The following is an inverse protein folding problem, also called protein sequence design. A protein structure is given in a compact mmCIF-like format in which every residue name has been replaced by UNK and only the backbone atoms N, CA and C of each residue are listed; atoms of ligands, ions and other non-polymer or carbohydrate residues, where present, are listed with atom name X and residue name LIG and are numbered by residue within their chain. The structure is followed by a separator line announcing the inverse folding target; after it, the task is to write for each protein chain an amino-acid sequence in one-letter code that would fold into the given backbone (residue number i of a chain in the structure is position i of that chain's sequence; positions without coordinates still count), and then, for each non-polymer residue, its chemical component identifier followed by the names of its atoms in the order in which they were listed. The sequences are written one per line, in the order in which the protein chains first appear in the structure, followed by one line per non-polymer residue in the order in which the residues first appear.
data_IF_854446645635
#
_entry.id   IF_854446645635
#
_cell.length_a   1.000
_cell.length_b   1.000
_cell.length_c   1.000
_cell.angle_alpha   90.00
_cell.angle_beta   90.00
_cell.angle_gamma   90.00
#
_symmetry.space_group_name_H-M   'P 1'
#
loop_
_entity.id
_entity.type
_entity.pdbx_description
1 polymer ?
#
# COMPACT_ATOMS: atom_id res chain seq x y z
N UNK A 1 -16.36 -29.76 20.63
CA UNK A 1 -16.38 -28.74 21.02
C UNK A 1 -15.35 -27.97 19.99
N UNK A 2 -15.88 -27.56 19.21
CA UNK A 2 -14.77 -26.28 18.06
C UNK A 2 -14.79 -25.50 19.12
N UNK A 3 -13.26 -24.96 19.48
CA UNK A 3 -12.81 -23.92 20.11
C UNK A 3 -12.32 -22.88 19.04
N UNK A 4 -12.77 -21.88 18.81
CA UNK A 4 -12.97 -21.01 18.27
C UNK A 4 -11.34 -20.74 18.00
N UNK A 5 -10.18 -20.55 16.76
CA UNK A 5 -8.64 -20.15 17.02
C UNK A 5 -8.91 -19.01 18.09
N UNK A 6 -8.33 -18.45 18.89
CA UNK A 6 -8.25 -17.65 19.59
C UNK A 6 -7.72 -16.34 18.71
N UNK A 7 -8.61 -15.50 18.98
CA UNK A 7 -8.48 -13.93 18.13
C UNK A 7 -7.34 -13.79 18.57
N UNK A 8 -6.75 -13.32 17.24
CA UNK A 8 -5.69 -12.57 17.18
C UNK A 8 -6.08 -11.32 17.58
N UNK A 9 -6.24 -10.69 19.10
CA UNK A 9 -7.08 -9.44 18.96
C UNK A 9 -5.55 -8.54 19.62
N UNK A 10 -4.22 -8.80 18.98
CA UNK A 10 -3.39 -8.13 19.11
C UNK A 10 -3.05 -7.52 18.18
N UNK A 11 -2.50 -6.15 18.32
CA UNK A 11 -1.56 -5.45 17.03
C UNK A 11 -0.54 -6.63 15.93
N UNK A 12 -0.94 -7.04 14.98
CA UNK A 12 -0.44 -8.19 14.41
C UNK A 12 0.91 -7.31 13.39
N UNK A 13 1.99 -7.18 14.08
CA UNK A 13 2.78 -6.57 13.65
C UNK A 13 3.89 -7.63 12.57
N UNK A 14 3.97 -6.98 11.41
CA UNK A 14 4.77 -7.56 9.96
C UNK A 14 6.11 -7.05 9.92
N UNK A 15 6.91 -7.74 10.19
CA UNK A 15 8.68 -7.27 9.70
C UNK A 15 8.94 -8.02 8.71
N UNK A 16 8.21 -8.36 7.75
CA UNK A 16 8.41 -8.81 6.48
C UNK A 16 9.46 -7.59 5.95
N UNK A 17 10.25 -7.61 5.05
CA UNK A 17 10.88 -6.64 4.63
C UNK A 17 10.43 -6.26 3.39
N UNK A 18 9.46 -6.80 2.45
CA UNK A 18 8.68 -6.41 1.32
C UNK A 18 7.71 -5.70 2.02
N UNK A 19 6.73 -6.26 2.83
CA UNK A 19 5.66 -5.56 3.40
C UNK A 19 5.89 -4.42 4.01
N UNK A 20 7.69 -4.12 5.22
CA UNK A 20 7.70 -3.05 5.84
C UNK A 20 8.07 -1.90 4.47
N UNK A 21 9.41 -2.48 3.63
CA UNK A 21 9.28 -1.67 2.42
C UNK A 21 8.00 -0.97 1.76
N UNK A 22 7.08 -1.68 1.09
CA UNK A 22 5.88 -1.73 0.76
C UNK A 22 4.87 -0.54 1.35
N UNK A 23 4.87 -0.75 2.51
CA UNK A 23 3.87 0.26 3.33
C UNK A 23 5.12 1.57 3.22
N UNK A 24 6.16 1.57 3.55
CA UNK A 24 7.51 2.72 3.29
C UNK A 24 7.15 3.61 2.22
N UNK A 25 7.79 2.65 0.98
CA UNK A 25 7.37 3.80 -0.05
C UNK A 25 5.81 4.17 -0.60
N UNK A 26 4.61 3.31 0.06
CA UNK A 26 3.68 3.97 -0.48
C UNK A 26 3.38 5.21 0.60
N UNK A 27 3.97 5.47 2.15
CA UNK A 27 4.02 6.55 2.85
C UNK A 27 4.85 7.53 2.38
N UNK A 28 5.87 7.16 1.38
CA UNK A 28 6.77 8.41 0.54
C UNK A 28 6.36 9.11 -0.49
N UNK A 29 5.45 8.15 -1.35
CA UNK A 29 4.74 8.17 -2.24
C UNK A 29 3.45 9.30 -1.94
N UNK A 30 2.74 9.07 -0.97
CA UNK A 30 1.40 9.84 -0.04
C UNK A 30 1.92 11.37 0.42
N UNK A 31 3.29 11.34 0.68
CA UNK A 31 4.24 12.57 0.99
C UNK A 31 4.63 13.28 0.07
N UNK A 32 5.11 12.44 -1.45
CA UNK A 32 5.61 12.71 -2.50
C UNK A 32 3.99 13.61 -3.36
N UNK A 33 2.91 13.54 -3.35
CA UNK A 33 1.86 13.91 -3.74
C UNK A 33 1.31 14.70 -2.91
N UNK A 34 1.42 15.08 -1.66
CA UNK A 34 1.54 16.30 -1.05
C UNK A 34 1.45 17.87 -2.10
N UNK A 35 2.58 17.15 -2.89
CA UNK A 35 3.12 18.48 -3.71
C UNK A 35 2.57 18.87 -4.97
N UNK A 36 1.75 19.60 -5.72
CA UNK A 36 0.95 19.84 -6.27
C UNK A 36 0.48 19.53 -8.16
N UNK A 37 1.51 19.11 -8.06
CA UNK A 37 1.66 17.75 -9.82
C UNK A 37 1.24 16.81 -9.78
N UNK A 38 0.72 16.41 -8.42
CA UNK A 38 0.17 14.95 -8.14
C UNK A 38 -0.71 14.66 -7.16
N UNK A 39 -0.99 15.65 -6.55
CA UNK A 39 -2.19 15.73 -5.94
C UNK A 39 -3.67 14.77 -6.26
N UNK A 40 -3.76 14.61 -7.27
CA UNK A 40 -4.98 13.75 -7.53
C UNK A 40 -4.73 13.03 -7.17
N UNK A 41 -3.27 12.33 -7.08
CA UNK A 41 -3.11 10.65 -6.39
C UNK A 41 -3.21 10.74 -5.18
N UNK A 42 -3.18 11.71 -4.33
CA UNK A 42 -3.41 11.61 -3.14
C UNK A 42 -4.53 10.90 -2.39
N UNK A 43 -5.90 10.98 -2.94
CA UNK A 43 -6.70 10.59 -2.12
C UNK A 43 -6.78 8.63 -2.08
N UNK A 44 -6.03 8.30 -2.88
CA UNK A 44 -6.56 6.93 -3.81
C UNK A 44 -5.05 6.09 -2.60
N UNK A 45 -3.98 7.17 -2.38
CA UNK A 45 -2.27 6.26 -1.99
C UNK A 45 -2.93 6.23 -0.72
N UNK A 46 -4.12 7.63 0.19
CA UNK A 46 -4.56 7.39 1.55
C UNK A 46 -5.00 6.20 1.47
N UNK A 47 -6.05 6.03 0.67
CA UNK A 47 -7.17 4.53 0.83
C UNK A 47 -6.20 3.60 0.74
N UNK A 48 -5.37 3.53 -0.07
CA UNK A 48 -4.59 2.06 0.00
C UNK A 48 -3.69 1.86 1.33
N UNK A 49 -3.01 3.02 1.32
CA UNK A 49 -2.69 2.83 3.12
C UNK A 49 -3.40 2.37 3.96
N UNK A 50 -4.61 2.73 4.02
CA UNK A 50 -5.77 2.50 5.36
C UNK A 50 -5.73 0.70 4.41
N UNK A 51 -5.82 0.38 3.34
CA UNK A 51 -6.17 -1.46 3.26
C UNK A 51 -5.35 -1.83 3.71
N UNK A 52 -3.89 -1.76 3.56
CA UNK A 52 -2.62 -2.53 3.91
C UNK A 52 -2.69 -2.28 5.67
N UNK A 53 -2.49 -1.42 5.87
CA UNK A 53 -2.12 -0.75 7.50
C UNK A 53 -3.35 -0.93 8.53
N UNK A 54 -4.38 -0.40 8.47
CA UNK A 54 -5.20 -0.48 9.07
C UNK A 54 -6.73 -1.26 9.08
N UNK A 55 -6.89 -1.78 8.06
CA UNK A 55 -7.88 -2.89 7.53
C UNK A 55 -7.19 -4.45 7.29
N UNK A 56 -5.95 -4.31 6.83
CA UNK A 56 -5.18 -5.39 6.25
C UNK A 56 -4.60 -6.02 8.60
N UNK A 57 -5.37 -5.36 9.02
CA UNK A 57 -4.64 -5.97 10.54
C UNK A 57 -3.14 -6.43 10.89
N UNK A 58 -2.51 -5.83 10.04
CA UNK A 58 -0.67 -5.63 9.24
C UNK A 58 -0.31 -4.38 9.91
N UNK A 59 0.53 -4.21 10.78
CA UNK A 59 1.23 -3.07 10.98
C UNK A 59 2.88 -3.51 10.70
N UNK A 60 3.68 -2.61 10.04
CA UNK A 60 4.37 -2.33 9.71
C UNK A 60 5.60 -2.41 11.13
N UNK A 61 6.47 -3.05 11.26
CA UNK A 61 7.31 -3.25 12.84
C UNK A 61 8.09 -1.42 12.63
N UNK A 62 8.30 -0.83 11.92
CA UNK A 62 9.11 0.03 11.60
C UNK A 62 8.68 0.95 10.30
N UNK A 63 8.64 1.85 9.58
CA UNK A 63 9.07 2.46 8.61
C UNK A 63 10.37 3.13 8.65
N UNK A 64 10.98 2.31 6.84
CA UNK A 64 12.12 2.89 6.63
C UNK A 64 11.92 4.22 5.76
N UNK A 65 12.88 4.76 5.53
CA UNK A 65 13.26 6.09 4.70
C UNK A 65 13.54 5.74 3.29
N UNK A 66 12.34 5.97 2.51
CA UNK A 66 12.00 5.77 0.94
C UNK A 66 12.45 7.17 0.10
N UNK A 67 13.05 7.75 -0.60
CA UNK A 67 13.48 8.55 -1.41
C UNK A 67 12.62 8.51 -2.62
N UNK A 68 11.84 9.39 -2.73
CA UNK A 68 11.07 9.17 -4.60
C UNK A 68 11.27 10.30 -5.39
N UNK A 69 12.68 9.98 -6.37
CA UNK A 69 13.04 11.16 -7.47
C UNK A 69 11.89 10.91 -8.05
N UNK A 70 11.32 9.58 -9.00
CA UNK A 70 10.49 10.07 -10.11
C UNK A 70 8.95 9.31 -9.57
N UNK A 71 8.04 10.20 -9.64
CA UNK A 71 6.61 9.71 -8.44
C UNK A 71 6.11 8.46 -9.33
N UNK A 72 6.06 8.27 -10.81
CA UNK A 72 5.55 7.76 -11.79
C UNK A 72 6.81 6.35 -11.70
N UNK A 73 7.52 6.39 -11.58
CA UNK A 73 8.37 5.02 -11.66
C UNK A 73 7.92 4.59 -9.66
N UNK A 74 8.13 5.19 -8.97
CA UNK A 74 7.46 4.40 -7.21
C UNK A 74 6.72 4.44 -7.97
N UNK A 75 5.20 4.95 -8.05
CA UNK A 75 3.92 4.47 -8.35
C UNK A 75 3.86 2.99 -9.32
N UNK A 76 5.00 3.01 -10.19
CA UNK A 76 5.25 1.29 -11.36
C UNK A 76 5.37 0.53 -10.22
N UNK A 77 6.66 0.81 -9.48
CA UNK A 77 7.19 -0.37 -8.43
C UNK A 77 6.07 -0.78 -7.14
N UNK A 78 5.68 0.40 -6.87
CA UNK A 78 4.94 -0.26 -5.90
C UNK A 78 3.49 -0.93 -6.29
N UNK A 79 3.16 -0.83 -7.33
CA UNK A 79 2.44 -1.79 -7.99
C UNK A 79 2.68 -3.18 -8.28
N UNK A 80 4.06 -3.37 -9.07
CA UNK A 80 4.74 -4.64 -8.90
C UNK A 80 4.69 -5.06 -7.34
N UNK A 81 5.14 -4.60 -6.72
CA UNK A 81 5.29 -5.50 -5.34
C UNK A 81 4.01 -5.58 -4.53
N UNK A 82 3.20 -4.84 -4.72
CA UNK A 82 1.52 -5.03 -4.45
C UNK A 82 1.20 -6.44 -5.03
N UNK A 83 1.72 -6.47 -6.49
CA UNK A 83 1.16 -7.84 -7.29
C UNK A 83 2.02 -9.10 -6.64
N UNK A 84 3.20 -8.86 -6.43
CA UNK A 84 4.53 -10.15 -6.01
C UNK A 84 3.68 -10.14 -4.32
N UNK A 85 3.12 -9.71 -3.54
CA UNK A 85 3.02 -9.92 -2.30
C UNK A 85 1.52 -10.48 -2.97
N UNK A 86 0.37 -10.50 -3.49
CA UNK A 86 -0.60 -10.86 -3.81
C UNK A 86 -0.65 -12.23 -4.59
N UNK A 87 0.38 -12.77 -5.27
CA UNK A 87 0.81 -13.72 -6.27
C UNK A 87 0.95 -14.64 -4.98
N UNK A 88 1.96 -14.54 -3.89
CA UNK A 88 2.35 -15.17 -2.59
C UNK A 88 1.56 -15.33 -1.70
N UNK A 89 0.29 -14.89 -1.59
CA UNK A 89 -0.37 -14.51 -0.24
C UNK A 89 -1.29 -15.82 -0.40
N UNK A 90 -1.14 -16.47 1.14
CA UNK A 90 -1.73 -17.85 1.38
C UNK A 90 -3.46 -17.14 2.48
N UNK A 91 -3.19 -16.61 2.74
CA UNK A 91 -4.40 -15.86 3.66
C UNK A 91 -5.38 -15.20 2.66
N UNK A 92 -6.68 -15.52 2.53
CA UNK A 92 -7.38 -14.95 1.54
C UNK A 92 -7.64 -13.52 2.44
N UNK A 93 -7.66 -13.07 3.41
CA UNK A 93 -8.23 -11.78 4.16
C UNK A 93 -7.19 -10.48 3.36
N UNK A 94 -5.68 -11.19 3.64
CA UNK A 94 -4.24 -10.60 2.88
C UNK A 94 -4.57 -10.50 1.95
N UNK A 95 -5.06 -11.52 0.88
CA UNK A 95 -5.35 -10.97 -0.62
C UNK A 95 -5.87 -10.09 -1.33
N UNK A 96 -7.40 -9.85 -0.65
CA UNK A 96 -8.46 -9.22 -0.86
C UNK A 96 -8.24 -7.80 -0.36
N UNK A 97 -7.22 -7.73 0.55
CA UNK A 97 -6.69 -6.25 0.97
C UNK A 97 -5.65 -5.57 0.01
N UNK A 98 -4.81 -6.68 -0.25
CA UNK A 98 -3.95 -6.13 -0.99
C UNK A 98 -4.22 -6.25 -2.61
N UNK A 99 -5.24 -6.70 -2.84
CA UNK A 99 -5.98 -6.33 -4.38
C UNK A 99 -6.92 -5.48 -3.98
N UNK A 100 -7.31 -4.66 -2.90
CA UNK A 100 -7.98 -3.04 -3.05
C UNK A 100 -7.31 -2.14 -3.08
N UNK A 101 -6.16 -2.49 -2.09
CA UNK A 101 -5.08 -1.47 -2.29
C UNK A 101 -4.56 -1.28 -3.86
N UNK A 102 -4.17 -2.02 -4.53
CA UNK A 102 -3.77 -2.51 -5.62
C UNK A 102 -4.38 -1.58 -6.66
N UNK A 103 -5.96 -1.88 -6.36
CA UNK A 103 -7.02 -1.29 -7.27
C UNK A 103 -7.25 0.38 -7.02
N UNK A 104 -6.86 0.90 -5.80
CA UNK A 104 -6.83 2.31 -5.49
C UNK A 104 -5.49 2.93 -5.78
N UNK A 105 -4.66 1.99 -6.09
CA UNK A 105 -3.32 2.50 -6.57
C UNK A 105 -3.18 2.78 -8.00
N UNK A 106 -3.95 2.04 -8.75
CA UNK A 106 -4.28 1.73 -10.03
C UNK A 106 -5.30 3.18 -10.02
N UNK A 107 -5.95 3.57 -9.64
CA UNK A 107 -6.87 4.54 -9.71
C UNK A 107 -5.82 6.07 -9.55
N UNK A 108 -5.00 5.84 -8.68
CA UNK A 108 -4.09 6.82 -8.29
C UNK A 108 -3.38 6.98 -9.25
N UNK A 109 -2.68 6.09 -10.47
CA UNK A 109 -1.91 6.25 -11.45
C UNK A 109 -2.88 7.06 -12.39
N UNK A 110 -3.84 6.35 -12.35
CA UNK A 110 -4.44 7.41 -13.86
C UNK A 110 -5.38 8.87 -13.36
N UNK A 111 -5.33 9.02 -12.11
CA UNK A 111 -5.32 10.38 -12.16
C UNK A 111 -4.30 10.96 -11.95
N UNK A 112 -3.24 10.91 -11.82
CA UNK A 112 -1.90 11.73 -11.77
C UNK A 112 -1.41 11.73 -13.27
N UNK A 113 -2.15 10.93 -13.97
CA UNK A 113 -1.52 10.44 -15.49
C UNK A 113 -2.72 12.06 -16.17
N UNK A 114 -3.48 12.47 -15.91
CA UNK A 114 -4.87 12.90 -16.18
C UNK A 114 -4.27 14.50 -16.19
N UNK A 115 -3.62 14.63 -15.03
CA UNK A 115 -2.91 16.55 -14.61
C UNK A 115 -1.52 16.60 -15.02
N UNK A 116 -1.04 15.89 -15.56
CA UNK A 116 0.31 16.50 -16.62
C UNK A 116 0.02 16.62 -18.09
N UNK A 117 -1.43 16.49 -18.76
CA UNK A 117 -1.52 16.66 -20.16
C UNK A 117 -2.58 17.89 -20.00
N UNK A 118 -2.63 18.51 -19.30
CA UNK A 118 -3.39 19.94 -19.26
C UNK A 118 -2.07 20.99 -19.09
#
# INVERSE_FOLDING_TARGET
MITPPAGLTGDVYDESPDFVYTVSLLAALEGAAGQEDHRAALPHLGMARAELVDYGQRRPTHYVDVYVDDFRAGLAELEERLTAMLTTSQVHQQSLRLEAARRLLRCGITAAGVETDR
#
